data_IF_619724811328
#
_entry.id   IF_619724811328
#
_cell.length_a   1.000
_cell.length_b   1.000
_cell.length_c   1.000
_cell.angle_alpha   90.00
_cell.angle_beta   90.00
_cell.angle_gamma   90.00
#
_symmetry.space_group_name_H-M   'P 1'
#
loop_
_entity.id
_entity.type
_entity.pdbx_description
1 polymer ?
#
# COMPACT_ATOMS: atom_id res chain seq x y z
N UNK A 1 -0.45 -10.96 20.05
CA UNK A 1 0.09 -10.07 20.26
C UNK A 1 -0.81 -9.15 19.46
N UNK A 2 -1.23 -8.22 19.96
CA UNK A 2 -1.55 -6.82 18.86
C UNK A 2 -1.24 -6.60 17.54
N UNK A 3 -1.93 -6.79 16.13
CA UNK A 3 -1.63 -6.53 15.11
C UNK A 3 -2.19 -5.35 14.75
N UNK A 4 -2.90 -4.81 15.59
CA UNK A 4 -3.43 -2.98 15.46
C UNK A 4 -1.94 -2.18 15.09
N UNK A 5 -2.17 -1.53 13.91
CA UNK A 5 -0.46 -0.86 13.43
C UNK A 5 -1.42 0.50 13.09
N UNK A 6 -1.30 1.35 13.66
CA UNK A 6 -2.19 2.60 13.97
C UNK A 6 -1.73 3.39 12.98
N UNK A 7 -1.01 3.39 11.99
CA UNK A 7 -0.76 4.11 11.02
C UNK A 7 0.71 3.95 10.75
N UNK A 8 0.57 4.30 9.09
CA UNK A 8 1.76 3.94 8.33
C UNK A 8 3.27 4.50 8.83
N UNK A 9 3.40 5.82 9.09
CA UNK A 9 4.63 6.58 9.27
C UNK A 9 5.11 5.97 10.33
N UNK A 10 4.11 5.20 11.73
CA UNK A 10 4.90 4.30 12.45
C UNK A 10 5.30 3.20 12.10
N UNK A 11 4.63 2.32 11.07
CA UNK A 11 5.31 1.04 10.61
C UNK A 11 6.21 1.73 9.54
N UNK A 12 6.40 2.94 9.01
CA UNK A 12 7.56 3.01 7.63
C UNK A 12 8.55 3.12 9.29
N UNK A 13 8.96 3.98 9.97
CA UNK A 13 9.67 4.30 11.16
C UNK A 13 9.67 2.85 11.95
N UNK A 14 9.19 2.06 11.74
CA UNK A 14 9.99 0.72 12.79
C UNK A 14 10.47 0.13 11.40
N UNK A 15 9.93 0.66 10.48
CA UNK A 15 11.07 -0.74 9.30
C UNK A 15 12.60 0.17 8.97
N UNK A 16 12.33 1.49 9.02
CA UNK A 16 13.85 2.06 8.79
C UNK A 16 14.43 2.39 10.02
N UNK A 17 13.99 2.28 11.52
CA UNK A 17 15.01 1.47 13.14
C UNK A 17 15.89 0.01 12.63
N UNK A 18 14.70 -0.56 12.24
CA UNK A 18 15.92 -2.36 11.93
C UNK A 18 16.38 -2.07 10.71
N UNK A 19 16.72 -1.03 9.79
CA UNK A 19 17.26 -1.15 9.10
C UNK A 19 19.01 -0.33 9.29
N UNK A 20 19.90 -0.70 8.31
CA UNK A 20 21.11 -0.23 8.86
C UNK A 20 21.14 1.48 9.01
N UNK A 21 21.79 1.80 10.19
CA UNK A 21 21.63 3.47 10.94
C UNK A 21 21.81 4.18 9.62
N UNK A 22 22.46 4.18 8.34
CA UNK A 22 23.09 4.82 7.68
C UNK A 22 21.92 5.03 6.19
N UNK A 23 21.52 3.69 6.09
CA UNK A 23 20.77 3.63 5.04
C UNK A 23 19.46 5.08 4.88
N UNK A 24 19.78 5.14 3.76
CA UNK A 24 18.85 6.80 2.82
C UNK A 24 18.04 5.96 2.83
N UNK A 25 16.38 6.61 1.97
CA UNK A 25 15.25 5.86 1.19
C UNK A 25 15.87 6.53 0.04
N UNK A 26 15.65 5.75 -0.99
CA UNK A 26 15.37 5.89 -2.38
C UNK A 26 14.08 6.57 -2.59
N UNK A 27 14.19 7.64 -3.82
CA UNK A 27 12.81 8.22 -3.82
C UNK A 27 12.06 7.09 -4.58
N UNK A 28 12.68 5.98 -5.04
CA UNK A 28 11.27 5.31 -5.32
C UNK A 28 10.77 4.25 -4.31
N UNK A 29 11.68 4.01 -3.14
CA UNK A 29 11.19 3.84 -2.17
C UNK A 29 10.20 4.51 -0.98
N UNK A 30 10.69 5.98 -1.06
CA UNK A 30 9.38 6.82 -0.73
C UNK A 30 8.51 6.82 -1.20
N UNK A 31 8.41 6.50 -2.53
CA UNK A 31 7.13 6.60 -2.83
C UNK A 31 6.43 5.88 -2.82
N UNK A 32 6.73 4.80 -2.63
CA UNK A 32 6.00 3.20 -2.25
C UNK A 32 5.55 3.52 -1.02
N UNK A 33 6.19 4.10 -0.29
CA UNK A 33 5.65 4.21 1.35
C UNK A 33 4.67 5.28 1.34
N UNK A 34 4.85 6.38 0.69
CA UNK A 34 3.73 7.21 0.46
C UNK A 34 2.53 6.66 -0.05
N UNK A 35 2.55 5.72 -1.04
CA UNK A 35 1.41 5.50 -1.70
C UNK A 35 0.85 4.35 -0.88
N UNK A 36 1.66 3.65 0.21
CA UNK A 36 0.93 3.07 1.41
C UNK A 36 -0.04 3.78 2.25
N UNK A 37 0.69 4.77 2.93
CA UNK A 37 -0.09 6.08 3.85
C UNK A 37 -1.39 5.97 3.10
N UNK A 38 -1.01 6.89 2.06
CA UNK A 38 -2.42 6.87 1.13
C UNK A 38 -3.57 5.87 0.88
N UNK A 39 -2.80 4.66 0.40
CA UNK A 39 -3.98 4.06 0.67
C UNK A 39 -4.22 3.23 1.55
N UNK A 40 -3.73 3.40 2.93
CA UNK A 40 -4.35 2.82 3.93
C UNK A 40 -5.01 3.96 4.44
N UNK A 41 -4.71 5.16 4.27
CA UNK A 41 -6.23 6.11 4.95
C UNK A 41 -7.20 5.94 3.92
N UNK A 42 -7.12 5.57 2.54
CA UNK A 42 -8.51 5.47 2.05
C UNK A 42 -9.18 4.37 2.91
N UNK A 43 -8.50 3.13 2.66
CA UNK A 43 -8.89 1.67 3.29
C UNK A 43 -9.59 2.34 4.39
N UNK A 44 -9.49 3.11 5.05
CA UNK A 44 -9.84 3.12 6.91
C UNK A 44 -11.46 4.44 6.24
N UNK A 45 -11.18 5.03 5.41
CA UNK A 45 -12.23 5.49 5.18
C UNK A 45 -13.50 5.05 4.72
N UNK A 46 -13.13 4.15 3.60
CA UNK A 46 -13.96 3.63 3.59
C UNK A 46 -14.54 2.44 4.27
N UNK A 47 -14.24 1.85 5.45
CA UNK A 47 -14.79 0.81 5.92
C UNK A 47 -15.29 1.66 7.26
N UNK A 48 -15.15 3.07 7.61
CA UNK A 48 -15.90 4.05 8.22
C UNK A 48 -17.60 4.35 7.64
N UNK A 49 -17.40 4.09 6.18
CA UNK A 49 -18.72 4.66 5.83
C UNK A 49 -18.30 5.94 5.26
N UNK A 50 -17.07 6.52 4.76
CA UNK A 50 -17.17 7.47 4.14
C UNK A 50 -16.53 7.50 2.51
N UNK A 51 -16.71 8.33 1.66
CA UNK A 51 -16.11 7.84 0.25
C UNK A 51 -14.89 8.59 0.06
N UNK A 52 -13.61 7.96 -0.10
CA UNK A 52 -12.53 8.76 -0.10
C UNK A 52 -12.03 9.71 -1.21
N UNK A 53 -11.60 10.72 -0.99
CA UNK A 53 -11.14 11.66 -1.94
C UNK A 53 -9.65 11.45 -2.27
N UNK A 54 -9.16 10.92 -3.02
CA UNK A 54 -7.49 10.80 -3.51
C UNK A 54 -6.42 11.96 -3.65
N UNK A 55 -7.35 12.92 -4.29
CA UNK A 55 -6.89 14.43 -4.40
C UNK A 55 -6.62 14.92 -3.11
N UNK A 56 -7.48 14.83 -1.79
CA UNK A 56 -7.38 15.54 -0.71
C UNK A 56 -6.19 14.63 0.38
N UNK A 57 -6.14 13.50 0.28
CA UNK A 57 -5.30 12.64 1.02
C UNK A 57 -3.70 13.07 0.02
N UNK A 58 -3.68 13.34 -1.15
CA UNK A 58 -1.99 12.60 -2.10
C UNK A 58 -2.19 14.44 -1.45
N UNK A 59 -3.19 15.38 -1.28
CA UNK A 59 -2.48 16.99 -1.13
C UNK A 59 -1.70 16.98 0.51
N UNK A 60 -2.73 15.91 1.39
CA UNK A 60 -1.90 16.10 3.04
C UNK A 60 -0.93 14.93 2.82
N UNK A 61 -0.43 14.67 1.96
CA UNK A 61 0.50 13.50 2.08
C UNK A 61 1.84 14.64 1.67
N UNK A 62 1.47 15.63 0.48
CA UNK A 62 2.54 16.70 -0.27
C UNK A 62 3.22 17.56 1.04
N UNK A 63 2.63 17.40 1.76
CA UNK A 63 2.85 18.69 2.93
C UNK A 63 3.42 18.25 4.05
N UNK A 64 4.33 17.01 3.79
CA UNK A 64 5.34 16.64 4.34
C UNK A 64 6.51 16.92 3.67
N UNK A 65 7.49 17.87 4.58
CA UNK A 65 8.57 18.37 3.92
C UNK A 65 9.25 17.42 2.94
N UNK A 66 9.47 15.76 3.22
CA UNK A 66 10.36 14.62 2.85
C UNK A 66 9.58 14.33 1.51
N UNK A 67 8.48 14.69 1.41
CA UNK A 67 7.61 14.30 -0.01
C UNK A 67 8.15 14.60 -1.10
N UNK A 68 8.72 15.77 -0.64
CA UNK A 68 9.57 16.26 -1.94
C UNK A 68 10.63 15.58 -3.23
N UNK A 69 10.92 14.27 -1.78
CA UNK A 69 12.07 13.38 -2.11
C UNK A 69 11.91 12.06 -2.43
N UNK A 70 10.40 12.17 -2.96
CA UNK A 70 10.17 10.46 -3.18
C UNK A 70 9.88 11.24 -4.74
N UNK A 71 9.50 10.03 -5.44
CA UNK A 71 9.63 9.65 -6.95
C UNK A 71 8.17 10.25 -7.66
N UNK A 72 8.14 11.23 -8.14
CA UNK A 72 6.34 11.64 -7.64
C UNK A 72 5.50 10.64 -8.50
N UNK A 73 6.18 10.67 -10.05
CA UNK A 73 5.24 9.99 -10.50
C UNK A 73 4.79 8.68 -10.40
N UNK A 74 5.93 7.88 -9.71
CA UNK A 74 5.48 6.46 -9.64
C UNK A 74 4.93 6.13 -8.28
N UNK A 75 4.98 7.68 -7.24
CA UNK A 75 3.86 7.70 -6.22
C UNK A 75 2.48 7.66 -7.00
N UNK A 76 2.42 8.43 -8.00
CA UNK A 76 1.01 9.23 -8.27
C UNK A 76 0.49 7.74 -9.04
N UNK A 77 1.87 7.05 -9.64
CA UNK A 77 1.08 5.96 -10.58
C UNK A 77 0.51 4.92 -9.73
N UNK A 78 1.22 4.57 -8.75
CA UNK A 78 0.83 3.17 -7.74
C UNK A 78 -0.65 4.04 -7.38
N UNK A 79 -0.43 5.13 -6.21
CA UNK A 79 -1.56 5.99 -5.64
C UNK A 79 -3.13 5.58 -6.71
N UNK A 80 -2.84 6.30 -7.60
CA UNK A 80 -4.30 6.68 -8.49
C UNK A 80 -4.56 5.30 -8.86
N UNK A 81 -3.47 4.41 -9.67
CA UNK A 81 -3.79 3.09 -9.70
C UNK A 81 -4.84 2.27 -9.19
N UNK A 82 -3.82 2.45 -8.05
CA UNK A 82 -4.70 1.35 -6.57
C UNK A 82 -6.52 2.06 -6.40
N UNK A 83 -6.38 3.38 -6.59
CA UNK A 83 -7.48 3.78 -6.02
C UNK A 83 -9.02 3.60 -7.40
N UNK A 84 -8.16 3.71 -8.28
CA UNK A 84 -9.22 3.41 -9.15
C UNK A 84 -9.70 2.08 -9.34
N UNK A 85 -9.02 0.89 -8.97
CA UNK A 85 -9.03 -0.23 -9.52
C UNK A 85 -9.19 -1.25 -8.10
N UNK A 86 -9.61 -0.30 -6.83
CA UNK A 86 -9.77 -1.23 -5.75
C UNK A 86 -10.33 -2.01 -5.99
N UNK A 87 -11.88 -1.98 -6.13
CA UNK A 87 -12.36 -3.24 -6.25
C UNK A 87 -11.85 -4.52 -7.35
N UNK A 88 -11.70 -3.79 -8.83
CA UNK A 88 -10.77 -4.69 -9.47
C UNK A 88 -10.04 -5.97 -8.93
N UNK A 89 -9.04 -5.22 -8.03
CA UNK A 89 -8.01 -5.17 -7.48
C UNK A 89 -8.35 -6.58 -6.48
N UNK A 90 -9.28 -6.02 -5.41
CA UNK A 90 -10.31 -6.92 -4.74
C UNK A 90 -10.79 -7.97 -4.98
N UNK A 91 -10.77 -8.05 -6.38
CA UNK A 91 -11.70 -9.06 -6.86
C UNK A 91 -10.76 -10.38 -7.23
N UNK A 92 -9.63 -9.85 -7.81
CA UNK A 92 -8.87 -10.90 -8.17
C UNK A 92 -7.98 -11.50 -6.71
N UNK A 93 -8.01 -10.39 -5.97
CA UNK A 93 -6.75 -10.90 -4.52
C UNK A 93 -7.86 -11.51 -3.59
N UNK A 94 -9.18 -12.11 -3.71
CA UNK A 94 -9.68 -12.46 -3.23
C UNK A 94 -9.82 -14.25 -2.72
N UNK A 95 -9.82 -14.43 -3.98
CA UNK A 95 -9.77 -15.99 -4.23
C UNK A 95 -8.74 -16.72 -3.59
N UNK A 96 -7.10 -15.65 -3.36
CA UNK A 96 -6.36 -16.36 -2.85
C UNK A 96 -5.91 -16.28 -1.52
N UNK A 97 -7.20 -15.61 -0.96
CA UNK A 97 -7.02 -15.26 0.73
C UNK A 97 -7.47 -16.36 1.32
N UNK A 98 -6.84 -16.70 2.13
CA UNK A 98 -7.78 -17.76 3.18
C UNK A 98 -8.76 -17.32 4.38
N UNK A 99 -8.82 -16.21 4.18
CA UNK A 99 -9.71 -15.42 5.22
C UNK A 99 -10.54 -14.79 4.18
N UNK A 100 -11.78 -13.89 5.07
CA UNK A 100 -12.04 -12.80 3.83
C UNK A 100 -11.51 -11.71 3.57
N UNK A 101 -11.85 -10.40 2.87
CA UNK A 101 -10.66 -9.49 2.75
C UNK A 101 -10.83 -8.69 3.82
N UNK A 102 -11.60 -8.51 4.51
CA UNK A 102 -12.12 -7.66 5.22
C UNK A 102 -12.16 -7.87 6.53
N UNK A 103 -11.32 -9.20 7.03
CA UNK A 103 -10.32 -9.54 8.54
C UNK A 103 -9.29 -9.31 8.20
N UNK A 104 -8.94 -8.63 6.96
CA UNK A 104 -6.88 -8.52 7.07
C UNK A 104 -7.16 -7.27 7.77
N UNK A 105 -6.15 -6.60 8.40
CA UNK A 105 -6.00 -4.98 8.93
C UNK A 105 -5.39 -4.22 7.41
N UNK A 106 -6.15 -2.67 8.00
CA UNK A 106 -5.74 -2.29 6.78
C UNK A 106 -4.77 -1.74 6.36
N UNK A 107 -3.87 -1.78 6.87
CA UNK A 107 -2.33 -1.76 6.30
C UNK A 107 -1.95 -3.31 5.80
N UNK A 108 -2.56 -4.44 6.08
CA UNK A 108 -2.03 -5.45 5.18
C UNK A 108 -3.06 -5.47 4.02
N UNK A 109 -4.24 -5.05 4.06
CA UNK A 109 -4.59 -5.06 3.06
C UNK A 109 -4.08 -3.63 1.39
N UNK A 110 -3.94 -2.53 2.01
CA UNK A 110 -3.24 -1.73 1.66
C UNK A 110 -1.96 -2.21 0.94
N UNK A 111 -1.18 -3.12 1.43
CA UNK A 111 -0.16 -3.42 1.15
C UNK A 111 -0.35 -4.49 0.10
N UNK A 112 -1.24 -5.90 0.31
CA UNK A 112 -1.86 -6.34 -0.20
C UNK A 112 -2.24 -6.03 -1.92
N UNK A 113 -2.82 -4.74 -1.67
CA UNK A 113 -3.46 -4.05 -3.26
C UNK A 113 -2.19 -3.54 -4.03
N UNK A 114 -1.11 -2.82 -3.43
CA UNK A 114 0.20 -2.29 -3.51
C UNK A 114 0.69 -3.42 -4.59
N UNK A 115 0.74 -4.30 -3.81
CA UNK A 115 2.56 -5.34 -4.39
C UNK A 115 1.13 -6.28 -5.72
N UNK A 116 -0.08 -6.34 -5.39
CA UNK A 116 -0.60 -7.00 -6.49
C UNK A 116 -0.99 -5.65 -7.61
N UNK A 117 -1.08 -4.83 -7.65
CA UNK A 117 -0.87 -3.66 -8.71
C UNK A 117 0.53 -4.01 -9.50
N UNK A 118 1.67 -3.32 -8.66
CA UNK A 118 3.04 -3.50 -9.19
C UNK A 118 3.35 -4.67 -10.07
N UNK A 119 2.71 -6.00 -9.14
CA UNK A 119 3.35 -6.87 -9.72
C UNK A 119 2.72 -7.35 -11.30
N UNK A 120 1.21 -6.81 -11.13
CA UNK A 120 0.44 -7.68 -11.95
C UNK A 120 0.74 -6.16 -13.39
N UNK A 121 1.71 -5.40 -13.33
CA UNK A 121 1.90 -3.96 -14.09
C UNK A 121 2.96 -4.77 -14.96
N UNK A 122 3.95 -5.79 -14.55
CA UNK A 122 4.64 -6.53 -14.91
C UNK A 122 4.57 -7.34 -15.96
N UNK A 123 4.76 -7.39 -17.19
CA UNK A 123 3.63 -8.08 -18.37
C UNK A 123 4.34 -9.40 -18.21
N UNK A 124 5.77 -9.63 -17.54
CA UNK A 124 6.51 -10.78 -18.12
C UNK A 124 6.07 -11.57 -16.78
N UNK A 125 4.94 -11.10 -15.91
CA UNK A 125 4.77 -12.05 -14.56
C UNK A 125 3.00 -12.49 -14.84
N UNK A 126 2.55 -13.67 -15.16
CA UNK A 126 1.31 -13.61 -15.02
C UNK A 126 0.70 -13.48 -13.93
N UNK A 127 -0.36 -12.66 -14.27
CA UNK A 127 -1.78 -11.63 -13.35
C UNK A 127 -2.25 -12.80 -12.40
N UNK A 128 -2.35 -13.98 -12.42
CA UNK A 128 -2.54 -14.86 -11.68
C UNK A 128 -1.25 -15.40 -10.73
N UNK A 129 -0.16 -15.25 -10.77
CA UNK A 129 0.96 -15.64 -10.43
C UNK A 129 1.71 -14.11 -9.66
N UNK A 130 1.29 -13.27 -10.35
CA UNK A 130 1.79 -11.92 -9.62
C UNK A 130 1.13 -11.86 -8.18
N UNK A 131 -0.25 -11.93 -8.00
CA UNK A 131 -1.50 -11.73 -7.28
C UNK A 131 -1.48 -12.99 -6.11
N UNK A 132 -0.81 -14.06 -6.46
CA UNK A 132 -0.25 -15.51 -5.54
C UNK A 132 0.37 -14.75 -4.74
N UNK A 133 1.66 -14.47 -5.67
CA UNK A 133 3.34 -13.84 -4.49
C UNK A 133 2.61 -12.99 -4.06
N UNK A 134 1.98 -11.85 -4.11
CA UNK A 134 1.49 -10.88 -3.38
C UNK A 134 0.35 -11.30 -2.10
N UNK A 135 -0.03 -12.55 -2.00
CA UNK A 135 -0.48 -12.68 -1.15
C UNK A 135 0.31 -13.70 -0.20
N UNK A 136 1.11 -14.07 -0.61
CA UNK A 136 2.16 -14.84 0.14
C UNK A 136 3.12 -13.87 1.08
N UNK A 137 3.67 -12.51 0.16
CA UNK A 137 4.67 -11.41 0.54
C UNK A 137 3.77 -11.11 1.84
N UNK A 138 2.71 -10.92 1.70
CA UNK A 138 1.08 -9.94 3.01
C UNK A 138 1.44 -10.85 4.47
N UNK A 139 1.48 -11.91 3.73
CA UNK A 139 1.27 -13.14 4.65
C UNK A 139 2.38 -13.06 5.66
N UNK A 140 3.32 -12.23 5.66
CA UNK A 140 5.17 -12.57 6.40
C UNK A 140 4.86 -11.17 7.11
N UNK A 141 3.63 -9.91 6.73
CA UNK A 141 3.74 -8.91 7.58
C UNK A 141 2.49 -9.42 8.89
N UNK A 142 1.89 -9.71 8.12
CA UNK A 142 0.40 -10.27 8.96
C UNK A 142 0.60 -11.30 10.05
#
# INVERSE_FOLDING_TARGET
MSKSIPNPENLVAAKDAKAPAKRSLTPRRRAREYALQGVYQSLVMRRAGSIPNGAAIAKQLSEDPAFRRCQLDLFQGIFDGVLARTDELEAIITPALDRPINELSPVEHAALLIGAYELAADLSVPYKVAINEAVELAKTFG
#
